data_IF_711484062136
#
_entry.id   IF_711484062136
#
_cell.length_a   1.000
_cell.length_b   1.000
_cell.length_c   1.000
_cell.angle_alpha   90.00
_cell.angle_beta   90.00
_cell.angle_gamma   90.00
#
_symmetry.space_group_name_H-M   'P 1'
#
loop_
_entity.id
_entity.type
_entity.pdbx_description
1 polymer ?
#
# COMPACT_ATOMS: atom_id res chain seq x y z
N UNK A 1 -18.61 -49.03 3.94
CA UNK A 1 -17.56 -49.14 4.83
C UNK A 1 -16.86 -49.68 4.47
N UNK A 2 -15.87 -48.87 4.02
CA UNK A 2 -14.66 -49.25 3.43
C UNK A 2 -13.35 -48.62 3.79
N UNK A 3 -12.80 -49.76 4.44
CA UNK A 3 -10.82 -49.98 4.75
C UNK A 3 -10.15 -49.37 3.96
N UNK A 4 -9.57 -48.08 4.05
CA UNK A 4 -8.23 -47.87 3.14
C UNK A 4 -7.16 -48.63 3.81
N UNK A 5 -6.36 -49.56 3.25
CA UNK A 5 -4.95 -49.76 3.82
C UNK A 5 -3.97 -49.28 3.27
N UNK A 6 -3.29 -48.46 3.94
CA UNK A 6 -2.05 -47.92 3.63
C UNK A 6 -0.72 -48.78 3.73
N UNK A 7 0.26 -48.91 2.36
CA UNK A 7 1.65 -49.88 2.80
C UNK A 7 2.26 -49.58 3.97
N UNK A 8 3.36 -49.76 3.73
CA UNK A 8 4.76 -49.51 4.64
C UNK A 8 5.68 -48.69 4.02
N UNK A 9 6.24 -47.72 3.78
CA UNK A 9 7.43 -47.24 3.02
C UNK A 9 8.79 -47.57 4.06
N UNK A 10 9.51 -48.39 3.24
CA UNK A 10 11.05 -49.10 3.91
C UNK A 10 12.07 -47.58 3.58
N UNK A 11 12.26 -47.56 4.79
CA UNK A 11 14.20 -46.50 4.86
C UNK A 11 15.39 -46.92 5.05
N UNK A 12 15.88 -46.86 3.84
CA UNK A 12 17.37 -47.64 3.70
C UNK A 12 18.48 -46.69 5.02
N UNK A 13 18.99 -47.76 5.71
CA UNK A 13 19.43 -47.60 6.79
C UNK A 13 20.96 -46.81 6.58
N UNK A 14 21.69 -45.91 7.58
CA UNK A 14 23.17 -45.35 7.66
C UNK A 14 23.63 -46.16 8.59
N UNK A 15 24.57 -46.78 8.04
CA UNK A 15 25.55 -47.33 9.03
C UNK A 15 26.58 -47.03 9.55
N UNK A 16 26.11 -47.39 11.04
CA UNK A 16 27.66 -46.99 11.88
C UNK A 16 28.80 -47.69 12.27
N UNK A 17 29.92 -47.21 12.14
CA UNK A 17 31.35 -48.08 12.05
C UNK A 17 32.12 -47.56 13.34
N UNK A 18 32.35 -48.29 14.20
CA UNK A 18 32.88 -47.89 15.63
C UNK A 18 34.64 -48.20 16.25
N UNK A 19 35.05 -47.18 16.95
CA UNK A 19 36.54 -47.01 17.16
C UNK A 19 37.00 -46.37 16.66
N UNK A 20 37.31 -45.24 18.27
CA UNK A 20 38.59 -44.63 18.23
C UNK A 20 38.55 -44.12 19.66
N UNK A 21 39.74 -44.28 20.78
CA UNK A 21 40.24 -44.52 22.02
C UNK A 21 40.34 -43.05 22.47
N UNK A 22 40.06 -42.91 23.69
CA UNK A 22 40.12 -41.58 24.12
C UNK A 22 41.93 -40.76 24.83
N UNK A 23 42.01 -39.68 24.91
CA UNK A 23 42.46 -39.95 26.40
C UNK A 23 41.72 -38.02 27.38
N UNK A 24 40.86 -39.28 28.49
CA UNK A 24 40.77 -38.37 30.06
C UNK A 24 41.79 -37.00 29.96
N UNK A 25 41.13 -36.24 30.69
CA UNK A 25 41.58 -35.63 32.00
C UNK A 25 41.08 -34.82 32.77
N UNK A 26 41.20 -35.39 33.81
CA UNK A 26 40.59 -34.88 35.12
C UNK A 26 41.38 -34.20 35.95
N UNK A 27 40.82 -32.86 36.39
CA UNK A 27 41.41 -32.24 37.53
C UNK A 27 40.28 -31.51 38.69
N UNK A 28 40.74 -32.47 39.82
CA UNK A 28 39.56 -32.48 41.02
C UNK A 28 40.49 -31.36 42.15
N UNK A 29 39.23 -30.44 42.58
CA UNK A 29 39.40 -29.70 43.75
C UNK A 29 40.13 -29.29 44.31
N UNK A 30 40.02 -27.90 45.21
CA UNK A 30 40.03 -27.82 46.54
C UNK A 30 39.46 -26.51 46.58
N UNK A 31 38.72 -26.29 48.17
CA UNK A 31 38.26 -25.36 48.74
C UNK A 31 39.14 -24.83 49.79
N UNK A 32 39.34 -23.80 50.69
CA UNK A 32 38.43 -23.21 51.70
C UNK A 32 37.56 -22.73 52.05
N UNK A 33 36.66 -22.72 53.34
CA UNK A 33 35.80 -21.62 54.04
C UNK A 33 36.89 -21.22 54.58
N UNK A 34 36.67 -20.01 55.59
CA UNK A 34 35.35 -19.23 56.51
C UNK A 34 35.94 -17.93 56.27
N UNK A 35 34.18 -17.22 56.78
CA UNK A 35 34.87 -15.43 57.58
C UNK A 35 33.51 -14.67 57.23
N UNK A 36 33.07 -14.62 58.50
CA UNK A 36 31.87 -13.61 58.60
C UNK A 36 32.02 -12.43 58.26
N UNK A 37 30.63 -11.72 58.26
CA UNK A 37 30.46 -10.32 58.58
C UNK A 37 29.27 -9.80 57.64
N UNK A 38 28.57 -8.07 58.12
CA UNK A 38 27.50 -7.82 57.19
C UNK A 38 27.18 -6.83 57.17
N UNK A 39 26.01 -6.58 55.88
CA UNK A 39 25.36 -5.40 55.36
C UNK A 39 25.66 -5.25 54.25
N UNK A 40 24.62 -5.19 53.09
CA UNK A 40 24.24 -4.21 51.79
C UNK A 40 23.04 -5.10 51.41
N UNK A 41 21.79 -4.42 51.28
CA UNK A 41 21.05 -4.78 50.34
C UNK A 41 21.11 -3.74 49.48
N UNK A 42 21.74 -4.29 48.36
CA UNK A 42 21.87 -3.76 46.99
C UNK A 42 20.53 -4.41 46.18
N UNK A 43 19.78 -3.14 46.21
CA UNK A 43 18.68 -3.77 45.09
C UNK A 43 19.17 -3.84 43.76
N UNK A 44 19.67 -4.58 43.26
CA UNK A 44 20.29 -4.82 41.76
C UNK A 44 19.00 -4.78 40.92
N UNK A 45 18.77 -3.48 40.50
CA UNK A 45 18.09 -3.02 39.06
C UNK A 45 19.00 -3.16 37.92
N UNK A 46 17.95 -4.61 37.96
CA UNK A 46 18.62 -4.83 36.32
C UNK A 46 18.20 -3.88 35.38
N UNK A 47 18.89 -3.04 34.87
CA UNK A 47 18.64 -2.09 33.79
C UNK A 47 18.85 -2.89 32.29
N UNK A 48 17.67 -3.43 32.57
CA UNK A 48 16.98 -3.92 31.00
C UNK A 48 17.03 -2.78 30.57
N UNK A 49 18.37 -3.01 28.97
CA UNK A 49 18.34 -1.95 28.11
C UNK A 49 17.09 -1.82 27.32
N UNK A 50 15.65 -1.52 27.17
CA UNK A 50 15.01 -0.96 26.44
C UNK A 50 15.54 -0.60 24.92
N UNK A 51 15.45 -1.04 24.49
CA UNK A 51 15.72 -1.01 23.03
C UNK A 51 14.91 -0.58 22.57
N UNK A 52 14.55 0.79 21.55
CA UNK A 52 13.75 1.34 21.08
C UNK A 52 13.44 0.67 20.01
N UNK A 53 11.99 -0.18 20.34
CA UNK A 53 11.07 -1.12 19.74
C UNK A 53 10.32 0.20 19.05
N UNK A 54 9.98 1.29 19.14
CA UNK A 54 9.81 2.12 18.48
C UNK A 54 10.55 2.17 16.83
N UNK A 55 11.56 1.75 16.83
CA UNK A 55 12.33 2.13 15.50
C UNK A 55 11.70 1.37 14.46
N UNK A 56 11.46 0.02 14.66
CA UNK A 56 10.51 -0.70 13.61
C UNK A 56 8.92 -0.11 13.08
N UNK A 57 8.77 0.64 11.89
CA UNK A 57 7.89 0.34 11.57
C UNK A 57 7.31 0.51 10.19
N UNK A 58 6.34 -0.15 9.98
CA UNK A 58 5.18 -0.79 8.59
C UNK A 58 5.54 -0.42 7.42
N UNK A 59 5.67 -0.76 6.56
CA UNK A 59 5.82 -0.28 5.20
C UNK A 59 4.29 -0.35 4.28
N UNK A 60 3.48 -0.83 4.28
CA UNK A 60 2.49 -1.34 3.70
C UNK A 60 1.92 -0.52 2.80
N UNK A 61 1.79 0.32 1.47
CA UNK A 61 1.87 0.48 0.42
C UNK A 61 1.33 -0.27 -0.71
N UNK A 62 1.61 -1.50 -0.95
CA UNK A 62 1.79 -2.47 -1.62
C UNK A 62 0.50 -2.63 -2.09
N UNK A 63 -0.29 -2.38 -1.50
CA UNK A 63 -2.20 -2.80 -1.52
C UNK A 63 -2.69 -1.55 -1.97
N UNK A 64 -1.88 -0.62 -1.99
CA UNK A 64 -3.00 0.94 -2.65
C UNK A 64 -2.75 1.42 -3.89
N UNK A 65 -1.53 0.89 -4.85
CA UNK A 65 -1.42 1.14 -5.96
C UNK A 65 -2.11 0.47 -6.61
N UNK A 66 -2.40 -0.90 -6.90
CA UNK A 66 -3.40 -1.08 -8.20
C UNK A 66 -4.07 0.17 -8.90
N UNK A 67 -3.45 0.10 -10.10
CA UNK A 67 -4.25 1.38 -10.89
C UNK A 67 -5.85 0.85 -11.18
N UNK A 68 -6.58 1.43 -10.74
CA UNK A 68 -7.80 1.62 -11.59
C UNK A 68 -7.96 1.68 -12.92
N UNK A 69 -6.93 0.86 -13.45
CA UNK A 69 -7.50 0.75 -15.09
C UNK A 69 -8.93 0.99 -15.65
N UNK A 70 -9.16 2.48 -15.37
CA UNK A 70 -11.13 2.75 -16.18
C UNK A 70 -10.27 2.74 -17.52
N UNK A 71 -11.56 1.93 -18.15
CA UNK A 71 -11.33 1.49 -19.70
C UNK A 71 -11.39 2.78 -20.40
N UNK A 72 -10.24 2.68 -21.06
CA UNK A 72 -9.71 3.68 -22.26
C UNK A 72 -10.55 4.39 -23.09
N UNK A 73 -11.22 5.33 -22.89
CA UNK A 73 -12.31 5.91 -23.71
C UNK A 73 -11.14 6.00 -25.10
N UNK A 74 -11.37 5.87 -26.26
CA UNK A 74 -10.53 5.94 -27.82
C UNK A 74 -10.95 7.18 -27.97
N UNK A 75 -9.43 7.78 -28.19
CA UNK A 75 -9.33 9.38 -28.84
C UNK A 75 -9.63 9.15 -30.30
N UNK A 76 -10.70 9.65 -30.53
CA UNK A 76 -10.68 10.14 -31.57
C UNK A 76 -9.75 11.30 -31.83
N UNK A 77 -8.96 11.11 -32.91
CA UNK A 77 -7.88 11.43 -33.39
C UNK A 77 -8.23 13.12 -34.49
N UNK A 78 -8.15 14.00 -33.73
CA UNK A 78 -8.35 15.21 -34.45
C UNK A 78 -7.00 15.45 -35.67
N UNK A 79 -7.12 15.07 -36.99
CA UNK A 79 -6.13 15.23 -37.81
C UNK A 79 -6.71 16.76 -38.02
N UNK A 80 -5.80 18.35 -37.71
CA UNK A 80 -5.74 19.16 -38.41
C UNK A 80 -4.70 19.20 -40.12
N UNK A 81 -5.50 18.85 -41.20
CA UNK A 81 -4.46 18.99 -42.47
C UNK A 81 -5.56 19.24 -43.19
N UNK A 82 -5.21 20.72 -43.83
CA UNK A 82 -5.16 21.58 -45.27
C UNK A 82 -6.65 21.09 -45.68
N UNK A 83 -6.97 22.31 -46.13
CA UNK A 83 -8.21 22.10 -47.33
C UNK A 83 -8.03 21.79 -49.06
N UNK A 84 -8.18 20.59 -49.16
CA UNK A 84 -8.69 20.59 -50.52
C UNK A 84 -10.27 20.27 -50.80
N UNK A 85 -11.03 20.60 -52.50
CA UNK A 85 -12.23 20.53 -52.19
C UNK A 85 -12.58 18.99 -53.02
N UNK A 86 -13.26 18.28 -53.07
CA UNK A 86 -13.88 17.38 -53.61
C UNK A 86 -15.45 17.08 -53.33
N UNK A 87 -16.18 16.60 -54.45
CA UNK A 87 -17.50 17.53 -54.52
C UNK A 87 -18.34 16.19 -53.81
N UNK A 88 -19.45 17.12 -54.11
CA UNK A 88 -21.05 16.72 -53.47
C UNK A 88 -21.29 14.93 -53.77
N UNK A 89 -21.32 14.41 -52.72
CA UNK A 89 -22.07 12.91 -52.67
C UNK A 89 -22.94 13.27 -51.76
N UNK A 90 -24.13 12.65 -52.69
CA UNK A 90 -25.76 12.99 -52.05
C UNK A 90 -26.23 12.15 -50.15
N UNK A 91 -26.49 12.66 -49.53
CA UNK A 91 -26.64 12.39 -48.29
C UNK A 91 -28.05 11.75 -48.57
N UNK A 92 -28.00 10.22 -48.74
CA UNK A 92 -28.93 8.93 -48.06
C UNK A 92 -29.17 9.06 -46.99
N UNK A 93 -30.66 9.67 -46.61
CA UNK A 93 -30.84 9.78 -45.36
C UNK A 93 -31.55 8.15 -44.63
N UNK A 94 -30.74 7.55 -43.99
CA UNK A 94 -31.07 6.62 -43.11
C UNK A 94 -32.36 7.03 -42.30
N UNK A 95 -33.40 7.09 -41.97
CA UNK A 95 -34.31 7.35 -41.00
C UNK A 95 -34.85 5.87 -40.11
N UNK A 96 -33.73 6.52 -39.41
CA UNK A 96 -33.70 5.11 -37.74
C UNK A 96 -35.29 5.40 -36.82
N UNK A 97 -35.95 4.81 -36.37
CA UNK A 97 -37.07 4.39 -36.19
C UNK A 97 -36.73 5.19 -35.13
N UNK A 98 -37.98 6.27 -34.13
CA UNK A 98 -38.22 6.80 -33.52
C UNK A 98 -38.04 6.39 -31.63
N UNK A 99 -36.31 7.02 -31.48
CA UNK A 99 -36.41 6.42 -30.13
C UNK A 99 -37.45 7.15 -28.97
N UNK A 100 -38.37 6.10 -28.48
CA UNK A 100 -39.36 5.98 -27.36
C UNK A 100 -38.93 6.80 -26.52
N UNK A 101 -39.10 8.16 -26.11
CA UNK A 101 -39.01 8.94 -25.12
C UNK A 101 -39.17 7.89 -24.32
N UNK A 102 -37.68 8.05 -23.62
CA UNK A 102 -37.98 7.17 -22.26
C UNK A 102 -38.66 8.34 -21.12
N UNK A 103 -39.25 7.88 -21.09
CA UNK A 103 -40.07 8.56 -19.92
C UNK A 103 -39.37 8.07 -18.82
N UNK A 104 -39.00 9.65 -18.17
CA UNK A 104 -38.23 9.64 -16.23
C UNK A 104 -39.12 8.88 -15.69
N UNK A 105 -38.90 7.51 -15.65
CA UNK A 105 -39.31 7.11 -14.51
C UNK A 105 -39.55 7.64 -12.79
N UNK A 106 -40.17 7.88 -12.25
CA UNK A 106 -40.00 8.63 -10.84
C UNK A 106 -39.05 8.35 -10.07
N UNK A 107 -37.78 9.14 -9.70
CA UNK A 107 -36.11 8.65 -8.84
C UNK A 107 -37.26 7.50 -7.79
N UNK A 108 -36.70 6.37 -7.44
CA UNK A 108 -36.98 5.61 -6.13
C UNK A 108 -36.37 6.49 -5.72
N UNK A 109 -36.95 6.35 -4.30
CA UNK A 109 -36.61 7.00 -3.09
C UNK A 109 -34.82 6.71 -2.82
N UNK A 110 -34.08 7.52 -2.67
CA UNK A 110 -32.60 7.07 -2.69
C UNK A 110 -32.14 6.45 -1.30
N UNK A 111 -31.91 4.49 -1.65
CA UNK A 111 -31.80 4.07 -0.89
C UNK A 111 -30.69 3.77 -0.32
N UNK A 112 -31.06 4.23 1.31
CA UNK A 112 -30.04 4.71 2.41
C UNK A 112 -28.88 3.12 2.70
N UNK A 113 -28.23 3.22 1.78
CA UNK A 113 -27.51 1.89 1.94
C UNK A 113 -26.50 2.41 3.70
N UNK A 114 -26.64 0.93 4.23
CA UNK A 114 -26.18 1.37 6.01
C UNK A 114 -24.46 1.25 6.34
N UNK A 115 -24.29 1.86 6.89
CA UNK A 115 -23.09 2.13 7.50
C UNK A 115 -22.29 0.89 7.65
N UNK A 116 -23.16 0.12 8.43
CA UNK A 116 -22.85 -1.41 9.30
C UNK A 116 -22.85 -1.82 8.07
N UNK A 117 -23.46 -2.35 6.80
CA UNK A 117 -23.02 -3.33 5.63
C UNK A 117 -21.96 -2.87 4.93
N UNK A 118 -21.67 -1.50 4.78
CA UNK A 118 -20.35 -1.13 4.44
C UNK A 118 -19.13 -1.82 5.11
N UNK A 119 -19.05 -1.72 6.44
CA UNK A 119 -18.10 -1.66 7.09
C UNK A 119 -18.04 -3.52 7.38
N UNK A 120 -18.89 -4.45 7.19
CA UNK A 120 -19.10 -5.98 7.19
C UNK A 120 -18.55 -6.08 6.14
N UNK A 121 -18.88 -5.41 4.57
CA UNK A 121 -18.17 -5.76 3.37
C UNK A 121 -16.03 -5.34 3.63
N UNK A 122 -16.08 -4.76 3.75
CA UNK A 122 -14.77 -4.06 4.20
C UNK A 122 -14.10 -4.98 5.25
N UNK A 123 -14.32 -5.33 6.33
CA UNK A 123 -14.21 -6.20 7.20
C UNK A 123 -14.02 -8.04 6.48
N UNK A 124 -14.75 -7.98 5.32
CA UNK A 124 -15.05 -9.36 4.65
C UNK A 124 -13.69 -9.36 3.82
N UNK A 125 -13.05 -8.31 3.22
CA UNK A 125 -12.20 -8.45 2.11
C UNK A 125 -10.59 -8.39 2.89
N UNK A 126 -9.82 -9.02 2.09
CA UNK A 126 -8.29 -9.30 3.13
C UNK A 126 -7.84 -7.66 3.06
N UNK A 127 -7.97 -6.92 2.10
CA UNK A 127 -7.57 -5.41 2.05
C UNK A 127 -8.05 -4.49 2.67
N UNK A 128 -9.49 -4.46 3.08
CA UNK A 128 -10.05 -3.97 4.42
C UNK A 128 -9.95 -4.60 5.53
N UNK A 129 -9.54 -5.86 5.55
CA UNK A 129 -8.78 -6.60 7.02
C UNK A 129 -7.33 -5.73 7.61
N UNK A 130 -6.56 -5.40 6.50
CA UNK A 130 -5.32 -4.99 7.16
C UNK A 130 -5.29 -3.13 7.15
N UNK A 131 -6.57 -2.85 6.72
CA UNK A 131 -6.66 -1.04 6.90
C UNK A 131 -7.59 -0.91 8.21
N UNK A 132 -8.44 -1.56 8.71
CA UNK A 132 -9.00 -1.60 9.42
C UNK A 132 -7.78 -2.07 10.91
N UNK A 133 -7.14 -2.90 10.51
CA UNK A 133 -5.84 -3.40 11.53
C UNK A 133 -5.17 -2.13 11.42
N UNK A 134 -5.11 -1.69 10.46
CA UNK A 134 -4.26 -0.21 10.57
C UNK A 134 -4.58 0.92 11.51
N UNK A 135 -5.99 1.22 11.14
CA UNK A 135 -6.33 2.70 12.29
C UNK A 135 -6.63 2.07 13.46
N UNK A 136 -6.93 0.65 13.72
CA UNK A 136 -7.02 -0.19 15.12
C UNK A 136 -5.42 0.80 15.86
N UNK A 137 -4.18 0.17 15.00
CA UNK A 137 -3.09 0.28 15.99
C UNK A 137 -2.87 1.62 15.53
N UNK A 138 -3.13 2.18 15.13
CA UNK A 138 -2.62 3.66 14.73
C UNK A 138 -3.16 5.09 16.27
N UNK A 139 -4.84 4.27 16.09
CA UNK A 139 -5.68 4.81 17.31
C UNK A 139 -5.03 4.63 18.68
N UNK A 140 -4.50 3.38 18.86
CA UNK A 140 -3.99 2.57 20.20
C UNK A 140 -2.63 3.59 20.47
N UNK A 141 -2.11 3.92 19.37
CA UNK A 141 -0.95 4.70 18.96
C UNK A 141 -0.83 5.85 19.73
N UNK A 142 -1.92 6.18 19.39
CA UNK A 142 -1.99 7.92 19.35
C UNK A 142 -2.80 8.21 21.21
N UNK A 143 -3.40 6.93 21.19
CA UNK A 143 -4.17 6.78 22.82
C UNK A 143 -2.91 7.06 23.50
N UNK A 144 -2.30 6.20 23.31
CA UNK A 144 -0.53 5.63 24.26
C UNK A 144 -0.10 7.08 24.24
N UNK A 145 0.42 8.17 23.11
CA UNK A 145 0.85 9.42 23.61
C UNK A 145 0.25 10.39 24.23
N UNK A 146 -1.26 10.47 24.32
CA UNK A 146 -2.09 11.29 25.15
C UNK A 146 -1.98 10.65 26.25
N UNK A 147 -1.89 9.54 26.77
CA UNK A 147 -1.90 8.80 27.77
C UNK A 147 -0.45 9.03 28.19
N UNK A 148 0.45 9.04 27.89
CA UNK A 148 1.89 9.09 28.12
C UNK A 148 1.65 10.22 28.57
N UNK A 149 1.54 11.77 27.73
CA UNK A 149 1.12 12.58 27.92
C UNK A 149 0.84 13.30 29.13
N UNK A 150 -0.35 13.01 29.28
CA UNK A 150 -1.81 13.64 30.15
C UNK A 150 -1.11 12.71 31.61
N UNK A 151 -1.03 11.57 31.61
CA UNK A 151 -1.08 10.90 32.78
C UNK A 151 0.57 10.64 33.69
N UNK A 152 1.41 11.26 32.68
CA UNK A 152 2.89 11.52 33.47
C UNK A 152 2.82 12.60 34.26
N UNK A 153 1.45 13.38 34.36
CA UNK A 153 1.28 14.33 35.45
C UNK A 153 0.82 13.70 37.06
N UNK A 154 -0.27 13.01 36.56
CA UNK A 154 -1.23 11.76 37.33
C UNK A 154 -0.86 10.60 38.04
N UNK A 155 0.94 10.91 39.02
CA UNK A 155 1.63 9.66 39.64
C UNK A 155 0.69 8.35 39.74
N UNK A 156 -0.38 8.37 39.35
CA UNK A 156 -0.71 6.95 40.45
C UNK A 156 -1.77 6.26 39.46
N UNK A 157 -1.68 4.82 38.86
CA UNK A 157 -2.09 3.82 38.70
C UNK A 157 -1.94 3.07 37.39
N UNK A 158 -1.18 3.77 36.10
CA UNK A 158 -0.67 3.17 35.13
C UNK A 158 -0.19 2.55 34.44
N UNK A 159 0.66 2.36 35.19
CA UNK A 159 1.76 1.57 34.83
C UNK A 159 1.26 -0.37 34.54
N UNK A 160 0.54 -0.78 34.51
CA UNK A 160 0.09 -2.28 34.02
C UNK A 160 -0.09 -2.22 32.79
N UNK A 161 -0.90 -1.15 31.84
CA UNK A 161 -1.40 -0.76 31.18
C UNK A 161 -0.91 -0.22 29.91
N UNK A 162 -0.24 0.64 29.72
CA UNK A 162 0.88 0.91 29.17
C UNK A 162 1.91 -0.16 28.14
N UNK A 163 2.43 -1.52 29.32
CA UNK A 163 3.13 -2.52 28.60
C UNK A 163 2.21 -3.03 27.77
N UNK A 164 1.36 -3.28 28.47
CA UNK A 164 0.17 -4.40 27.56
C UNK A 164 -0.46 -3.82 25.90
N UNK A 165 -0.34 -2.25 25.89
CA UNK A 165 -1.27 -1.73 25.14
C UNK A 165 0.11 -1.98 24.11
N UNK A 166 1.24 -1.56 24.41
CA UNK A 166 2.17 -1.87 23.60
C UNK A 166 2.38 -3.03 23.05
N UNK A 167 2.60 -3.69 23.70
CA UNK A 167 2.63 -5.25 23.44
C UNK A 167 1.52 -5.52 22.37
N UNK A 168 -0.20 -5.24 22.71
CA UNK A 168 -1.00 -5.55 21.75
C UNK A 168 -0.97 -4.51 20.60
N UNK A 169 -0.37 -3.37 20.36
CA UNK A 169 -0.23 -2.79 18.81
C UNK A 169 0.83 -3.69 17.95
N UNK A 170 1.69 -4.00 18.95
CA UNK A 170 2.89 -4.71 18.31
C UNK A 170 2.55 -6.22 17.52
N UNK A 171 1.44 -6.47 18.40
CA UNK A 171 0.97 -7.55 17.91
C UNK A 171 -0.09 -7.59 16.68
N UNK A 172 -1.07 -6.30 17.13
CA UNK A 172 -1.70 -5.63 15.39
C UNK A 172 -0.67 -5.65 14.45
N UNK A 173 0.53 -4.86 14.66
CA UNK A 173 1.65 -5.02 13.38
C UNK A 173 1.83 -6.36 12.37
N UNK A 174 2.20 -7.23 13.45
CA UNK A 174 2.89 -8.96 13.23
C UNK A 174 1.26 -9.35 12.60
N UNK A 175 0.11 -9.21 13.08
CA UNK A 175 -1.13 -10.15 12.37
C UNK A 175 -1.26 -9.01 11.11
N UNK A 176 -0.79 -7.98 11.11
CA UNK A 176 -1.17 -7.35 9.53
C UNK A 176 -0.32 -7.62 8.70
N UNK A 177 1.19 -8.05 8.81
CA UNK A 177 2.25 -8.65 8.28
C UNK A 177 2.05 -9.90 8.07
N UNK A 178 1.16 -10.70 8.69
CA UNK A 178 0.86 -12.25 8.57
C UNK A 178 -0.17 -12.19 7.20
N UNK A 179 -1.23 -11.21 7.35
CA UNK A 179 -2.53 -10.94 6.50
C UNK A 179 -1.59 -10.48 5.05
N UNK A 180 -0.64 -10.45 5.06
CA UNK A 180 -0.30 -9.53 3.72
C UNK A 180 1.25 -10.70 3.09
N UNK A 181 1.21 -11.37 3.79
CA UNK A 181 2.32 -12.45 3.41
C UNK A 181 1.94 -12.55 1.91
N UNK A 182 3.05 -12.79 1.70
CA UNK A 182 3.25 -13.54 -0.46
C UNK A 182 2.49 -12.78 -1.45
N UNK A 183 2.39 -11.33 -0.65
CA UNK A 183 2.04 -10.42 -1.55
C UNK A 183 2.69 -9.85 -2.79
N UNK A 184 4.09 -10.70 -2.43
CA UNK A 184 5.11 -10.58 -3.94
C UNK A 184 4.30 -11.23 -5.32
N UNK A 185 3.75 -12.60 -5.04
CA UNK A 185 3.07 -13.49 -5.64
C UNK A 185 2.52 -12.46 -7.05
N UNK A 186 1.30 -11.46 -6.67
CA UNK A 186 0.86 -10.53 -7.81
C UNK A 186 2.04 -9.78 -8.60
N UNK A 187 2.64 -9.36 -8.37
CA UNK A 187 3.74 -8.57 -8.88
C UNK A 187 4.58 -9.48 -10.35
N UNK A 188 4.75 -10.84 -9.27
CA UNK A 188 5.62 -11.98 -9.90
C UNK A 188 4.84 -12.44 -10.97
N UNK A 189 3.49 -12.51 -10.73
CA UNK A 189 2.73 -13.21 -11.79
C UNK A 189 2.50 -12.15 -13.22
N UNK A 190 2.52 -11.04 -12.53
CA UNK A 190 2.33 -9.93 -13.81
C UNK A 190 3.33 -10.09 -14.33
N UNK A 191 4.72 -10.34 -14.19
CA UNK A 191 5.67 -10.40 -15.07
C UNK A 191 5.83 -11.37 -15.94
N UNK A 192 5.67 -12.91 -15.58
CA UNK A 192 5.29 -13.68 -15.90
C UNK A 192 4.70 -13.94 -17.01
N UNK A 193 3.52 -13.69 -16.97
CA UNK A 193 1.94 -13.58 -17.38
C UNK A 193 2.00 -11.88 -17.72
N UNK A 194 2.49 -11.28 -18.58
CA UNK A 194 2.57 -10.16 -19.03
C UNK A 194 0.88 -10.19 -19.81
N UNK A 195 -0.16 -10.00 -19.38
CA UNK A 195 -1.63 -9.74 -20.22
C UNK A 195 -1.40 -9.11 -21.21
N UNK A 196 -1.12 -9.52 -22.29
CA UNK A 196 -1.07 -8.97 -23.37
C UNK A 196 -1.72 -7.65 -23.25
N UNK A 197 -1.19 -6.62 -23.81
CA UNK A 197 -1.37 -4.98 -23.92
C UNK A 197 -1.99 -5.19 -25.29
N UNK A 198 -3.29 -4.68 -25.45
CA UNK A 198 -3.97 -4.50 -26.17
C UNK A 198 -3.69 -3.67 -27.31
N UNK A 199 -2.43 -2.88 -27.24
CA UNK A 199 -1.91 -2.28 -28.30
C UNK A 199 -0.64 -3.42 -29.27
N UNK A 200 -0.61 -4.38 -29.44
CA UNK A 200 0.04 -5.04 -29.64
C UNK A 200 -0.47 -5.75 -30.68
N UNK A 201 -1.44 -5.73 -31.04
CA UNK A 201 -2.41 -6.46 -31.65
C UNK A 201 -2.54 -6.52 -33.33
N UNK A 202 -1.61 -4.90 -33.89
CA UNK A 202 -1.40 -4.62 -34.93
C UNK A 202 -0.66 -4.84 -36.28
N UNK A 203 0.27 -6.09 -35.70
CA UNK A 203 0.48 -6.56 -36.81
C UNK A 203 -0.18 -7.85 -37.42
N UNK A 204 -1.00 -8.24 -38.31
CA UNK A 204 -1.64 -9.26 -38.79
C UNK A 204 -0.40 -10.46 -38.99
N UNK A 205 0.66 -10.16 -39.55
CA UNK A 205 1.57 -10.88 -39.58
C UNK A 205 2.39 -12.32 -38.46
N UNK A 206 2.44 -11.78 -37.32
CA UNK A 206 2.92 -12.66 -36.07
C UNK A 206 1.72 -13.49 -35.73
N UNK A 207 0.86 -14.24 -36.94
CA UNK A 207 0.14 -15.40 -36.57
C UNK A 207 1.33 -16.56 -37.11
N UNK A 208 1.80 -17.45 -35.85
CA UNK A 208 2.15 -18.45 -36.34
C UNK A 208 2.86 -19.20 -36.21
N UNK A 209 4.31 -18.23 -35.78
CA UNK A 209 5.60 -18.61 -35.49
C UNK A 209 5.99 -18.90 -34.20
N UNK A 210 6.24 -20.29 -33.49
CA UNK A 210 6.36 -21.18 -32.44
C UNK A 210 6.66 -20.19 -31.26
N UNK A 211 5.75 -19.80 -29.94
CA UNK A 211 5.95 -19.33 -28.83
C UNK A 211 7.49 -19.92 -28.52
N UNK A 212 8.60 -19.20 -29.10
CA UNK A 212 9.97 -19.21 -28.05
C UNK A 212 9.81 -18.62 -26.96
N UNK A 213 10.07 -19.11 -25.82
CA UNK A 213 9.90 -19.00 -24.63
C UNK A 213 11.28 -17.60 -24.14
N UNK A 214 10.50 -16.56 -23.85
CA UNK A 214 11.83 -15.38 -24.13
C UNK A 214 12.41 -15.95 -22.41
N UNK A 215 13.57 -15.89 -22.13
CA UNK A 215 14.47 -16.02 -21.35
C UNK A 215 13.60 -15.00 -19.92
N UNK A 216 13.49 -15.57 -19.16
CA UNK A 216 12.71 -14.86 -17.74
C UNK A 216 13.22 -13.88 -17.48
N UNK A 217 14.86 -13.12 -17.46
CA UNK A 217 15.31 -12.41 -17.37
C UNK A 217 15.20 -11.66 -18.37
N UNK A 218 14.30 -11.82 -19.69
CA UNK A 218 14.52 -11.07 -20.34
C UNK A 218 12.79 -10.23 -20.47
N UNK A 219 12.16 -10.86 -19.38
CA UNK A 219 11.01 -10.18 -19.02
C UNK A 219 10.95 -9.38 -17.72
N UNK A 220 11.80 -10.02 -16.73
CA UNK A 220 12.13 -8.74 -15.66
C UNK A 220 12.95 -7.66 -16.23
N UNK A 221 14.14 -7.67 -17.48
CA UNK A 221 14.34 -6.47 -17.93
C UNK A 221 13.85 -5.19 -18.24
N UNK A 222 12.43 -6.12 -18.84
CA UNK A 222 11.31 -5.23 -19.91
C UNK A 222 10.18 -4.96 -18.73
N UNK A 223 10.41 -5.53 -17.55
CA UNK A 223 9.27 -4.63 -16.50
C UNK A 223 8.95 -3.35 -16.34
N UNK A 224 8.25 -2.96 -16.06
CA UNK A 224 8.15 -1.33 -15.72
C UNK A 224 8.68 -1.42 -14.58
N UNK A 225 9.35 0.07 -14.16
CA UNK A 225 10.18 -0.24 -12.67
C UNK A 225 9.34 -0.10 -11.40
N UNK A 226 8.16 0.25 -11.56
CA UNK A 226 7.64 0.13 -10.22
C UNK A 226 7.02 -1.30 -9.97
N UNK A 227 6.97 -2.01 -10.63
CA UNK A 227 5.78 -3.49 -10.89
C UNK A 227 7.56 -3.97 -9.98
N UNK A 228 8.72 -3.96 -10.78
CA UNK A 228 10.07 -4.28 -9.84
C UNK A 228 10.20 -3.70 -8.73
N UNK A 229 9.87 -2.83 -8.48
CA UNK A 229 10.21 -2.56 -6.69
C UNK A 229 9.26 -2.94 -6.34
N UNK A 230 7.83 -2.76 -6.82
CA UNK A 230 6.87 -3.27 -5.75
C UNK A 230 7.18 -5.17 -5.24
N UNK A 231 7.92 -5.97 -6.53
CA UNK A 231 7.99 -7.49 -6.15
C UNK A 231 9.34 -7.09 -4.87
N UNK A 232 9.93 -6.47 -5.22
CA UNK A 232 11.39 -6.95 -4.32
C UNK A 232 10.79 -5.92 -3.06
N UNK A 233 10.21 -4.91 -2.58
CA UNK A 233 9.41 -4.50 -1.66
C UNK A 233 8.91 -5.37 -0.43
N UNK A 234 8.02 -6.23 -1.67
CA UNK A 234 7.00 -6.92 -0.77
C UNK A 234 7.77 -8.54 -0.42
N UNK A 235 8.88 -8.67 -0.98
CA UNK A 235 9.73 -9.84 -1.04
C UNK A 235 10.77 -9.75 0.22
N UNK A 236 11.01 -8.18 0.33
CA UNK A 236 11.63 -8.13 1.60
C UNK A 236 11.56 -8.07 2.95
N UNK A 237 9.83 -7.38 2.64
CA UNK A 237 8.98 -7.71 3.93
C UNK A 237 8.24 -9.13 4.49
N UNK A 238 8.48 -10.14 3.51
CA UNK A 238 7.97 -10.88 4.16
C UNK A 238 9.20 -11.76 4.61
N UNK A 239 10.40 -11.45 3.91
CA UNK A 239 11.94 -11.99 4.52
C UNK A 239 11.72 -11.54 6.43
N UNK A 240 11.25 -10.31 6.27
CA UNK A 240 11.58 -9.55 7.24
C UNK A 240 10.40 -10.13 8.51
N UNK A 241 8.93 -10.27 7.95
CA UNK A 241 8.23 -10.79 8.94
C UNK A 241 8.84 -12.44 9.14
N UNK A 242 9.14 -13.25 8.18
CA UNK A 242 9.49 -14.57 8.80
C UNK A 242 10.62 -14.73 9.75
N UNK A 243 11.46 -13.56 9.44
CA UNK A 243 12.16 -13.11 10.97
C UNK A 243 12.14 -12.97 12.50
N UNK A 244 10.70 -12.37 11.90
CA UNK A 244 10.20 -12.03 13.42
C UNK A 244 9.30 -13.61 13.53
N UNK A 245 9.16 -14.18 13.13
CA UNK A 245 7.92 -15.36 13.40
C UNK A 245 9.44 -16.55 14.03
N UNK A 246 10.69 -15.69 14.12
CA UNK A 246 11.74 -16.80 14.36
C UNK A 246 12.10 -17.87 13.28
N UNK A 247 11.81 -17.37 12.04
CA UNK A 247 11.84 -18.48 10.46
C UNK A 247 13.19 -18.52 9.81
N UNK A 248 13.79 -17.28 10.34
CA UNK A 248 14.74 -16.22 9.70
C UNK A 248 15.85 -16.08 10.40
N UNK A 249 16.98 -16.14 10.53
CA UNK A 249 18.24 -15.61 11.62
C UNK A 249 17.57 -13.82 11.97
N UNK A 250 18.08 -13.43 12.40
CA UNK A 250 17.78 -11.69 13.41
C UNK A 250 18.56 -11.10 12.44
N UNK A 251 19.58 -11.62 12.10
CA UNK A 251 21.12 -10.79 11.27
C UNK A 251 20.49 -10.62 9.83
N UNK A 252 19.57 -11.61 8.86
CA UNK A 252 18.83 -11.77 7.63
C UNK A 252 17.74 -10.35 7.98
N UNK A 253 17.10 -10.98 8.73
CA UNK A 253 15.65 -9.99 8.92
C UNK A 253 16.49 -8.01 9.25
N UNK A 254 17.39 -8.19 9.96
CA UNK A 254 17.54 -6.68 10.06
C UNK A 254 18.08 -6.00 8.75
N UNK A 255 18.57 -6.66 7.85
CA UNK A 255 19.33 -6.73 6.68
C UNK A 255 17.84 -6.35 5.49
N UNK A 256 17.16 -7.49 5.67
CA UNK A 256 15.81 -7.20 4.93
C UNK A 256 14.83 -6.14 5.19
N UNK A 257 14.68 -5.94 6.71
CA UNK A 257 14.06 -4.54 7.20
C UNK A 257 14.71 -3.01 6.78
N UNK A 258 15.83 -2.77 6.90
CA UNK A 258 16.42 -1.75 5.75
C UNK A 258 16.10 -1.82 4.37
N UNK A 259 16.43 -3.36 3.65
CA UNK A 259 16.19 -2.82 2.57
C UNK A 259 14.89 -2.70 1.84
N UNK A 260 13.66 -3.27 3.02
CA UNK A 260 12.74 -3.32 3.06
C UNK A 260 12.10 -1.20 2.78
N UNK A 261 12.84 -0.97 4.15
CA UNK A 261 12.30 0.82 4.09
C UNK A 261 12.95 1.78 2.92
N UNK A 262 13.92 1.34 2.62
CA UNK A 262 14.44 1.62 1.40
C UNK A 262 13.73 1.56 0.13
N UNK A 263 13.61 0.64 0.19
CA UNK A 263 12.14 0.53 -1.46
C UNK A 263 11.06 1.15 -0.73
N UNK A 264 10.61 1.11 0.38
CA UNK A 264 8.78 1.95 0.49
C UNK A 264 9.35 3.50 0.17
N UNK A 265 10.42 3.87 0.66
CA UNK A 265 11.03 5.01 0.43
C UNK A 265 11.16 5.32 -1.30
N UNK A 266 11.56 4.46 -1.80
CA UNK A 266 11.69 4.89 -3.36
C UNK A 266 10.08 4.45 -4.16
N UNK A 267 9.15 3.73 -3.19
CA UNK A 267 7.83 3.33 -4.23
C UNK A 267 7.40 4.58 -3.74
N UNK A 268 7.32 5.19 -2.53
CA UNK A 268 6.60 6.41 -2.40
C UNK A 268 6.86 7.47 -3.10
N UNK A 269 7.90 7.53 -3.47
CA UNK A 269 8.51 8.67 -4.28
C UNK A 269 8.16 8.18 -5.70
N UNK A 270 8.31 7.37 -6.08
CA UNK A 270 7.79 7.10 -7.23
C UNK A 270 6.26 7.14 -7.65
N UNK A 271 5.42 6.87 -6.41
CA UNK A 271 4.07 7.15 -6.48
C UNK A 271 3.86 8.60 -6.49
N UNK A 272 4.16 9.38 -5.68
CA UNK A 272 4.13 10.97 -5.94
C UNK A 272 4.77 11.60 -6.90
N UNK A 273 5.17 11.45 -7.91
CA UNK A 273 5.75 11.34 -9.21
C UNK A 273 4.81 11.07 -9.86
N UNK A 274 3.81 9.92 -10.19
CA UNK A 274 2.98 9.50 -10.48
C UNK A 274 1.31 10.00 -10.44
N UNK A 275 1.12 10.05 -9.12
CA UNK A 275 0.24 11.24 -8.65
C UNK A 275 0.40 12.55 -9.24
N UNK A 276 1.45 12.71 -9.13
CA UNK A 276 1.55 14.69 -9.85
C UNK A 276 1.40 14.42 -10.89
N UNK A 277 1.90 14.03 -12.19
CA UNK A 277 1.63 13.49 -13.10
C UNK A 277 0.01 13.34 -13.21
N UNK A 278 -0.45 12.30 -13.24
CA UNK A 278 -1.80 12.04 -13.55
C UNK A 278 -3.18 12.98 -13.00
N UNK A 279 -2.49 14.43 -12.13
CA UNK A 279 -2.81 15.19 -11.61
C UNK A 279 -3.15 16.31 -12.57
N UNK A 280 -1.79 16.84 -13.59
CA UNK A 280 -1.88 17.93 -14.18
C UNK A 280 -2.36 17.53 -15.51
N UNK A 281 -2.37 15.90 -16.07
CA UNK A 281 -3.05 15.48 -17.13
C UNK A 281 -4.46 15.56 -16.61
N UNK A 282 -5.31 15.81 -15.68
CA UNK A 282 -6.53 15.60 -15.29
C UNK A 282 -6.78 16.94 -14.90
N UNK A 283 -5.87 17.70 -14.39
CA UNK A 283 -6.07 19.32 -14.65
C UNK A 283 -6.33 19.79 -15.94
N UNK A 284 -5.74 19.62 -17.32
CA UNK A 284 -5.45 19.83 -18.35
C UNK A 284 -7.09 19.34 -19.15
N UNK A 285 -7.51 18.60 -18.83
CA UNK A 285 -8.48 17.78 -19.20
C UNK A 285 -9.71 18.04 -18.75
N UNK A 286 -9.83 18.88 -17.32
CA UNK A 286 -10.77 19.54 -16.85
C UNK A 286 -10.66 21.07 -17.93
N UNK A 287 -9.59 21.46 -17.57
CA UNK A 287 -9.33 23.18 -18.20
C UNK A 287 -10.11 22.97 -19.70
N UNK A 288 -9.58 21.64 -20.79
CA UNK A 288 -10.23 21.85 -21.73
C UNK A 288 -11.83 21.67 -22.28
N UNK A 289 -12.12 20.88 -20.92
CA UNK A 289 -14.05 20.52 -20.76
C UNK A 289 -14.78 21.56 -20.51
N UNK A 290 -14.27 22.38 -20.17
CA UNK A 290 -14.37 23.26 -19.11
C UNK A 290 -14.79 24.62 -20.87
N UNK A 291 -13.78 24.78 -21.23
CA UNK A 291 -13.53 25.61 -22.24
C UNK A 291 -14.47 25.58 -23.56
N UNK A 292 -14.27 23.85 -24.05
CA UNK A 292 -15.34 23.62 -24.82
C UNK A 292 -16.78 24.33 -24.39
N UNK A 293 -17.59 23.61 -23.02
CA UNK A 293 -18.65 23.99 -22.65
C UNK A 293 -19.08 25.71 -22.23
N UNK A 294 -17.84 26.26 -22.25
CA UNK A 294 -18.19 27.66 -22.52
C UNK A 294 -18.24 28.33 -23.72
N UNK A 295 -17.43 27.70 -24.78
CA UNK A 295 -17.36 27.83 -25.73
C UNK A 295 -19.51 27.64 -26.29
N UNK A 296 -19.46 26.51 -26.36
CA UNK A 296 -20.77 26.01 -27.13
C UNK A 296 -21.97 26.65 -25.93
N UNK A 297 -21.92 27.20 -24.79
CA UNK A 297 -23.12 27.73 -24.18
C UNK A 297 -23.00 29.55 -24.82
N UNK A 298 -21.67 30.05 -25.66
CA UNK A 298 -21.59 31.44 -26.07
C UNK A 298 -22.61 31.08 -27.29
N UNK A 299 -21.98 30.33 -28.42
CA UNK A 299 -22.66 30.28 -29.51
C UNK A 299 -24.06 29.64 -29.43
N UNK A 300 -24.65 28.73 -28.65
CA UNK A 300 -26.20 28.40 -28.20
C UNK A 300 -27.16 29.87 -28.70
N UNK A 301 -27.40 30.07 -29.76
CA UNK A 301 -28.78 31.05 -30.27
C UNK A 301 -30.01 30.12 -29.33
N UNK A 302 -30.75 30.86 -28.18
CA UNK A 302 -31.58 30.09 -27.39
C UNK A 302 -32.93 29.93 -28.40
N UNK A 303 -33.23 30.31 -29.62
CA UNK A 303 -33.87 29.92 -30.81
C UNK A 303 -33.75 28.70 -31.56
N UNK A 304 -32.80 28.35 -31.39
CA UNK A 304 -32.59 27.32 -32.57
C UNK A 304 -31.91 25.67 -31.99
N UNK A 305 -31.61 25.49 -30.47
CA UNK A 305 -31.39 24.50 -29.95
C UNK A 305 -31.73 23.46 -30.64
N UNK A 306 -31.40 22.45 -30.80
CA UNK A 306 -31.86 21.14 -31.19
C UNK A 306 -31.51 19.82 -30.03
N UNK A 307 -32.35 19.25 -30.05
CA UNK A 307 -32.69 18.26 -28.82
C UNK A 307 -30.62 17.79 -28.51
N UNK A 308 -30.37 17.13 -29.42
CA UNK A 308 -29.12 16.22 -29.57
C UNK A 308 -28.25 17.23 -28.89
N UNK A 309 -27.87 18.73 -29.20
CA UNK A 309 -27.38 19.41 -28.23
C UNK A 309 -27.34 19.74 -27.12
N UNK A 310 -28.21 19.51 -26.87
CA UNK A 310 -28.79 19.56 -25.17
C UNK A 310 -28.29 18.03 -24.69
N UNK A 311 -28.51 17.29 -25.69
CA UNK A 311 -27.89 15.48 -24.76
C UNK A 311 -26.66 15.85 -24.83
N UNK A 312 -25.84 16.54 -25.67
CA UNK A 312 -24.46 16.45 -25.54
C UNK A 312 -24.07 17.56 -24.64
N UNK A 313 -24.60 18.15 -24.21
CA UNK A 313 -24.27 19.20 -23.04
C UNK A 313 -23.99 18.73 -22.01
N UNK A 314 -25.20 17.80 -21.91
CA UNK A 314 -25.59 17.17 -20.42
C UNK A 314 -24.68 15.70 -20.34
N UNK A 315 -24.17 15.36 -21.25
CA UNK A 315 -22.86 14.24 -21.11
C UNK A 315 -22.07 14.81 -21.05
N UNK A 316 -21.61 15.87 -21.26
CA UNK A 316 -20.04 17.25 -21.11
C UNK A 316 -20.11 17.39 -19.70
N UNK A 317 -21.36 17.68 -18.79
CA UNK A 317 -21.48 17.91 -17.87
C UNK A 317 -21.18 16.79 -16.42
N UNK A 318 -22.00 15.81 -17.18
CA UNK A 318 -21.61 14.19 -16.19
C UNK A 318 -19.93 13.69 -16.43
N UNK A 319 -19.09 13.49 -17.53
CA UNK A 319 -17.71 14.06 -17.84
C UNK A 319 -17.13 14.47 -16.98
N UNK A 320 -17.25 15.99 -16.83
CA UNK A 320 -16.69 17.04 -16.34
C UNK A 320 -16.74 16.85 -14.84
N UNK A 321 -18.05 16.27 -13.99
CA UNK A 321 -18.50 16.11 -12.67
C UNK A 321 -17.34 14.63 -12.16
N UNK A 322 -17.34 13.86 -12.75
CA UNK A 322 -16.31 12.18 -13.30
C UNK A 322 -15.10 13.14 -13.05
N UNK A 323 -14.21 14.00 -13.67
CA UNK A 323 -13.42 14.63 -13.79
C UNK A 323 -13.06 14.85 -12.21
N UNK A 324 -13.64 16.35 -11.88
CA UNK A 324 -13.22 16.30 -10.89
C UNK A 324 -13.29 15.86 -9.72
N UNK A 325 -14.22 14.88 -9.59
CA UNK A 325 -14.43 13.49 -8.56
C UNK A 325 -12.74 12.86 -8.76
N UNK A 326 -12.52 12.52 -9.94
CA UNK A 326 -10.70 12.08 -10.27
C UNK A 326 -9.86 13.06 -9.90
N UNK A 327 -10.20 14.15 -9.78
CA UNK A 327 -9.08 14.90 -8.89
C UNK A 327 -8.52 15.02 -7.74
N UNK A 328 -10.26 15.06 -7.07
CA UNK A 328 -9.82 15.06 -5.96
C UNK A 328 -9.15 13.94 -5.42
N UNK A 329 -9.59 12.94 -5.81
CA UNK A 329 -9.07 11.80 -5.53
C UNK A 329 -7.63 11.70 -5.25
N UNK A 330 -6.92 11.89 -5.78
CA UNK A 330 -5.95 12.33 -6.53
C UNK A 330 -5.11 13.27 -5.77
N UNK A 331 -5.59 14.13 -5.19
CA UNK A 331 -5.65 15.28 -4.53
C UNK A 331 -5.34 14.58 -2.95
N UNK A 332 -6.17 13.96 -2.34
CA UNK A 332 -6.22 12.98 -1.37
C UNK A 332 -5.06 11.68 -1.27
N UNK A 333 -4.89 10.83 -2.74
CA UNK A 333 -3.45 10.10 -2.27
C UNK A 333 -2.47 10.80 -2.75
N UNK A 334 -2.27 11.68 -3.10
CA UNK A 334 -0.86 12.97 -2.73
C UNK A 334 -0.75 12.94 -1.50
N UNK A 335 -2.28 13.43 -0.84
CA UNK A 335 -1.57 14.08 0.42
C UNK A 335 -1.63 12.89 1.54
N UNK A 336 -1.64 11.80 1.32
CA UNK A 336 -1.67 10.34 1.90
C UNK A 336 0.00 9.88 1.42
N UNK A 337 0.58 9.86 0.25
CA UNK A 337 2.12 9.92 -0.21
C UNK A 337 2.70 11.14 0.35
N UNK A 338 2.71 12.43 0.65
CA UNK A 338 2.85 13.01 1.36
C UNK A 338 3.38 12.87 3.14
N UNK A 339 2.09 12.41 3.65
CA UNK A 339 2.23 11.55 5.01
C UNK A 339 2.94 10.51 5.01
N UNK A 340 2.74 9.41 4.34
CA UNK A 340 4.23 8.48 4.47
C UNK A 340 5.34 8.61 3.89
N UNK A 341 5.50 9.62 3.25
CA UNK A 341 6.79 10.04 2.67
C UNK A 341 7.63 11.12 3.91
N UNK A 342 6.74 11.86 4.47
CA UNK A 342 6.81 12.57 5.54
C UNK A 342 7.38 11.30 7.06
N UNK A 343 7.04 10.26 7.38
CA UNK A 343 6.79 9.21 8.22
C UNK A 343 8.38 8.40 7.59
N UNK A 344 8.17 8.04 6.74
CA UNK A 344 9.47 7.45 5.90
C UNK A 344 10.94 8.42 6.01
N UNK A 345 11.29 9.62 5.80
CA UNK A 345 11.81 10.29 5.98
C UNK A 345 12.47 10.07 7.25
N UNK A 346 11.06 10.83 8.10
CA UNK A 346 11.98 10.87 9.44
C UNK A 346 12.21 9.55 10.11
N UNK A 347 11.75 8.18 9.55
CA UNK A 347 12.49 7.06 9.99
C UNK A 347 14.15 7.37 9.39
N UNK A 348 14.08 7.11 7.81
CA UNK A 348 15.51 6.88 7.63
C UNK A 348 16.13 7.79 7.48
N UNK A 349 16.09 8.82 7.24
CA UNK A 349 17.01 10.23 7.92
C UNK A 349 17.85 10.35 9.23
N UNK A 350 16.71 9.74 9.96
CA UNK A 350 17.24 9.69 11.54
C UNK A 350 18.30 7.97 11.20
N UNK A 351 18.20 7.04 10.57
CA UNK A 351 19.15 5.61 10.96
C UNK A 351 19.79 6.13 9.62
N UNK A 352 20.03 7.01 8.79
CA UNK A 352 21.21 7.63 7.82
C UNK A 352 21.61 8.71 8.63
N UNK A 353 21.28 9.51 9.39
CA UNK A 353 21.95 10.55 10.83
C UNK A 353 22.34 10.02 11.68
N UNK A 354 22.12 8.77 12.30
CA UNK A 354 22.72 7.77 13.02
C UNK A 354 23.94 7.04 12.57
N UNK A 355 23.96 7.05 11.78
CA UNK A 355 24.80 5.84 10.78
C UNK A 355 26.29 6.81 10.49
N UNK A 356 25.94 8.01 10.11
CA UNK A 356 26.77 9.09 9.56
C UNK A 356 27.32 9.50 10.57
N UNK A 357 25.95 10.00 12.04
CA UNK A 357 26.98 10.43 13.37
C UNK A 357 27.66 9.43 14.08
N UNK A 358 27.57 8.26 13.88
CA UNK A 358 28.54 6.94 14.83
C UNK A 358 30.07 7.17 13.94
N UNK A 359 29.49 7.61 12.65
CA UNK A 359 31.29 7.39 11.78
C UNK A 359 31.29 9.12 12.00
N UNK A 360 30.83 9.85 12.40
CA UNK A 360 31.43 11.30 12.67
C UNK A 360 30.46 11.71 14.00
N UNK A 361 30.83 11.07 15.21
CA UNK A 361 31.09 11.09 16.44
C UNK A 361 31.75 12.65 16.85
N UNK A 362 31.26 13.87 16.59
CA UNK A 362 32.18 14.58 18.21
C UNK A 362 30.85 16.30 17.54
N UNK A 363 30.17 16.99 18.99
CA UNK A 363 30.07 17.89 19.31
C UNK A 363 28.52 18.21 18.63
N UNK A 364 27.97 18.21 18.30
CA UNK A 364 26.59 19.20 17.52
C UNK A 364 25.31 18.56 17.62
N UNK A 365 25.14 17.34 18.85
CA UNK A 365 23.89 17.24 19.09
C UNK A 365 23.16 17.01 20.03
N UNK A 366 23.49 18.35 20.89
CA UNK A 366 22.43 18.49 22.34
C UNK A 366 21.64 19.47 21.76
N UNK A 367 21.69 20.58 20.97
CA UNK A 367 21.25 21.75 20.66
C UNK A 367 19.55 21.88 20.26
N UNK A 368 19.26 20.44 19.75
CA UNK A 368 17.96 19.84 18.70
C UNK A 368 17.35 19.07 19.57
N UNK A 369 16.47 18.82 20.35
CA UNK A 369 15.53 18.15 21.08
C UNK A 369 14.64 17.65 20.07
N UNK A 370 14.68 17.45 18.78
CA UNK A 370 13.32 16.85 17.79
C UNK A 370 13.40 15.49 18.02
N UNK A 371 13.62 14.87 19.33
CA UNK A 371 13.27 13.34 19.51
C UNK A 371 11.93 12.82 20.75
N UNK A 372 11.67 14.39 21.17
CA UNK A 372 9.96 14.57 21.42
C UNK A 372 9.08 14.51 20.67
N UNK A 373 9.33 15.15 19.01
CA UNK A 373 8.90 15.77 18.40
C UNK A 373 8.02 14.77 17.47
N UNK A 374 8.93 13.67 16.80
CA UNK A 374 9.13 12.49 16.29
C UNK A 374 8.14 11.40 16.34
N UNK A 375 7.67 11.02 17.55
CA UNK A 375 6.98 10.08 18.04
C UNK A 375 4.96 10.52 17.83
N UNK A 376 4.83 11.81 18.03
CA UNK A 376 3.58 12.51 18.13
C UNK A 376 3.49 12.79 16.49
N UNK A 377 4.58 13.38 15.72
CA UNK A 377 4.59 13.48 14.25
C UNK A 377 4.10 12.30 13.55
N UNK A 378 4.58 10.84 14.40
CA UNK A 378 5.01 9.93 13.30
C UNK A 378 3.49 9.22 13.32
N UNK A 379 2.70 8.79 14.55
CA UNK A 379 1.31 8.42 15.48
C UNK A 379 0.40 9.26 14.57
N UNK A 380 0.49 10.69 14.45
CA UNK A 380 -0.46 11.56 13.71
C UNK A 380 -0.40 11.40 12.25
N UNK A 381 0.45 11.40 11.68
CA UNK A 381 0.74 11.01 9.77
C UNK A 381 0.37 9.98 9.37
N UNK A 382 0.50 8.67 10.48
CA UNK A 382 -0.03 7.48 10.52
C UNK A 382 -1.09 6.76 10.47
N UNK A 383 -1.82 7.69 11.07
CA UNK A 383 -3.15 7.78 11.62
C UNK A 383 -4.13 8.48 10.45
N UNK A 384 -3.59 9.71 10.12
CA UNK A 384 -3.80 10.62 8.71
C UNK A 384 -4.00 9.20 7.82
N UNK A 385 -2.94 8.84 7.60
CA UNK A 385 -2.71 7.76 6.03
C UNK A 385 -3.47 6.76 6.18
N UNK A 386 -3.87 6.25 7.56
CA UNK A 386 -4.89 5.30 7.59
C UNK A 386 -6.29 5.53 7.36
N UNK A 387 -6.86 6.32 8.00
CA UNK A 387 -8.31 7.46 7.75
C UNK A 387 -7.98 7.85 6.21
N UNK A 388 -7.16 8.32 5.84
CA UNK A 388 -7.61 8.79 3.92
C UNK A 388 -7.65 7.50 3.23
N UNK A 389 -6.67 5.98 3.65
CA UNK A 389 -6.93 4.74 3.24
C UNK A 389 -7.90 4.41 3.33
N UNK A 390 -8.42 4.07 4.49
CA UNK A 390 -9.84 3.71 5.14
C UNK A 390 -11.18 4.41 4.34
N UNK A 391 -11.17 5.80 4.03
CA UNK A 391 -12.19 6.38 3.38
C UNK A 391 -12.12 6.32 1.87
N UNK A 392 -11.34 6.07 1.26
CA UNK A 392 -10.81 5.37 0.23
C UNK A 392 -11.63 3.82 -0.70
N UNK A 393 -11.05 3.11 0.60
CA UNK A 393 -12.11 1.90 0.60
C UNK A 393 -13.71 1.66 0.56
N UNK A 394 -13.60 2.66 1.69
CA UNK A 394 -15.38 2.88 1.60
C UNK A 394 -15.99 3.35 0.97
N UNK A 395 -15.72 4.40 0.46
CA UNK A 395 -16.28 5.07 -1.04
C UNK A 395 -16.52 3.58 -1.86
N UNK A 396 -15.54 3.23 -2.53
CA UNK A 396 -15.80 2.17 -3.41
C UNK A 396 -16.42 1.02 -2.62
N UNK A 397 -16.69 0.96 -1.64
CA UNK A 397 -17.80 -0.51 -1.22
C UNK A 397 -19.06 0.45 -1.34
N UNK A 398 -19.28 1.38 -0.87
CA UNK A 398 -20.46 2.53 -0.80
C UNK A 398 -21.49 1.76 -2.19
N UNK A 399 -20.24 2.69 -3.09
CA UNK A 399 -20.71 2.81 -4.34
C UNK A 399 -20.88 1.68 -5.09
N UNK A 400 -20.02 0.69 -4.73
CA UNK A 400 -21.00 -1.41 -4.78
C UNK A 400 -22.05 -1.01 -4.63
N UNK A 401 -22.38 -1.24 -3.35
CA UNK A 401 -23.65 -1.63 -2.91
C UNK A 401 -24.41 -0.67 -3.49
N UNK A 402 -24.34 0.75 -3.72
CA UNK A 402 -25.40 1.42 -4.72
C UNK A 402 -25.73 1.16 -6.20
N UNK A 403 -24.71 0.42 -6.51
CA UNK A 403 -25.00 -0.33 -7.85
C UNK A 403 -25.90 -1.50 -7.78
N UNK A 404 -26.01 -2.61 -6.77
CA UNK A 404 -26.29 -4.01 -6.47
C UNK A 404 -27.83 -3.49 -6.50
N UNK A 405 -28.04 -2.69 -5.76
CA UNK A 405 -29.83 -2.48 -5.46
C UNK A 405 -30.37 -1.66 -6.62
#
# INVERSE_FOLDING_TARGET
MSEITFPPTDTPGFHVNPGSVLPRRTRVQTFPASGHGPSESGIAQSRTSVSSEWGVWDSDLSASMTSSVGPSASMYGSTTGTRTPVPSQSTIRHDGPPKSASTKLVPALPQRVRPAEVWKDIIGSANGRDKAFKLIQYSLKLYLLFHARTFARLKHGSGQLEPRLRSTVAGFSLVRKCLILFNWLGPLLHILHPASVPFSESDPLASRGSAKSRPLLHRFLHASPPVLLELFNSFADDVYTFSRLGLVGKKVGGRAEKMANWLWLLSTLAGLVEVGADRTLVQNMIAEHESRVYSDQMELNPKHVHDSTLAALEQDEEDLDTLKSRYKWLQVSRMKLLCDLVFVCESTLFFASITILTYVRLEAYDVFQFQKVREPVMAMSGLASAVLSSSKIYDKHYKALEKSD
#
